data_IF_166537095634
#
_entry.id   IF_166537095634
#
_cell.length_a   1.000
_cell.length_b   1.000
_cell.length_c   1.000
_cell.angle_alpha   90.00
_cell.angle_beta   90.00
_cell.angle_gamma   90.00
#
_symmetry.space_group_name_H-M   'P 1'
#
loop_
_entity.id
_entity.type
_entity.pdbx_description
1 polymer ?
#
# COMPACT_ATOMS: atom_id res chain seq x y z
N UNK A 1 -5.90 -21.10 19.34
CA UNK A 1 -5.61 -20.07 19.31
C UNK A 1 -5.55 -20.15 18.02
N UNK A 2 -4.24 -20.18 17.12
CA UNK A 2 -4.32 -20.02 16.24
C UNK A 2 -5.50 -20.99 14.82
N UNK A 3 -5.80 -22.06 15.43
CA UNK A 3 -6.67 -22.91 14.73
C UNK A 3 -8.38 -22.27 14.65
N UNK A 4 -8.47 -21.74 15.70
CA UNK A 4 -9.62 -21.14 16.21
C UNK A 4 -9.89 -19.80 14.94
N UNK A 5 -8.82 -19.00 15.14
CA UNK A 5 -8.38 -18.09 13.97
C UNK A 5 -8.75 -17.97 12.92
N UNK A 6 -8.18 -19.38 12.36
CA UNK A 6 -8.63 -20.10 10.59
C UNK A 6 -9.72 -20.31 10.85
N UNK A 7 -10.34 -20.99 11.55
CA UNK A 7 -11.83 -21.45 11.36
C UNK A 7 -12.67 -20.09 11.36
N UNK A 8 -12.91 -18.97 12.23
CA UNK A 8 -13.51 -17.73 11.96
C UNK A 8 -13.28 -17.14 10.95
N UNK A 9 -11.72 -16.94 10.42
CA UNK A 9 -11.55 -16.45 8.77
C UNK A 9 -12.58 -16.94 8.26
N UNK A 10 -12.20 -18.74 8.26
CA UNK A 10 -13.39 -19.72 7.07
C UNK A 10 -14.59 -19.08 7.19
N UNK A 11 -15.07 -18.97 8.17
CA UNK A 11 -16.54 -18.27 8.08
C UNK A 11 -16.85 -17.07 8.31
N UNK A 12 -15.96 -16.27 7.98
CA UNK A 12 -15.94 -14.96 7.25
C UNK A 12 -16.04 -15.22 6.04
N UNK A 13 -15.19 -15.74 4.85
CA UNK A 13 -14.99 -16.54 3.60
C UNK A 13 -16.58 -17.03 3.40
N UNK A 14 -16.81 -17.77 3.95
CA UNK A 14 -18.10 -18.80 3.21
C UNK A 14 -19.67 -17.67 3.60
N UNK A 15 -20.03 -16.73 4.95
CA UNK A 15 -20.90 -16.12 4.87
C UNK A 15 -20.42 -14.95 3.75
N UNK A 16 -19.85 -14.54 3.23
CA UNK A 16 -19.59 -12.86 2.49
C UNK A 16 -19.54 -13.48 1.34
N UNK A 17 -19.84 -14.26 0.36
CA UNK A 17 -19.61 -14.29 -0.76
C UNK A 17 -20.02 -13.01 -1.61
N UNK A 18 -20.84 -12.17 -1.17
CA UNK A 18 -20.84 -10.63 -2.01
C UNK A 18 -19.94 -9.50 -1.62
N UNK A 19 -19.50 -9.67 -0.31
CA UNK A 19 -18.76 -8.99 0.84
C UNK A 19 -16.78 -8.84 0.54
N UNK A 20 -16.74 -8.17 -1.31
CA UNK A 20 -15.00 -8.59 -1.42
C UNK A 20 -14.32 -8.23 -0.34
N UNK A 21 -14.72 -7.46 0.14
CA UNK A 21 -13.34 -6.25 0.85
C UNK A 21 -13.49 -7.49 2.48
N UNK A 22 -14.14 -8.14 3.07
CA UNK A 22 -13.85 -8.56 4.10
C UNK A 22 -13.65 -10.04 3.83
N UNK A 23 -13.50 -10.60 3.07
CA UNK A 23 -13.21 -11.74 2.10
C UNK A 23 -11.65 -11.49 1.34
N UNK A 24 -11.11 -10.08 1.16
CA UNK A 24 -10.13 -10.05 0.70
C UNK A 24 -9.05 -9.78 1.79
N UNK A 25 -10.02 -9.47 3.46
CA UNK A 25 -9.26 -9.19 4.38
C UNK A 25 -8.75 -10.81 4.79
N UNK A 26 -9.32 -11.19 5.21
CA UNK A 26 -9.65 -12.74 5.50
C UNK A 26 -8.42 -13.64 4.74
N UNK A 27 -8.39 -13.43 3.46
CA UNK A 27 -7.53 -14.22 2.56
C UNK A 27 -6.00 -13.67 2.44
N UNK A 28 -5.59 -11.99 2.66
CA UNK A 28 -4.47 -11.54 2.71
C UNK A 28 -4.41 -12.27 4.44
N UNK A 29 -5.35 -11.61 5.82
CA UNK A 29 -4.39 -12.54 6.86
C UNK A 29 -3.96 -14.42 6.58
N UNK A 30 -4.89 -14.69 6.24
CA UNK A 30 -4.72 -16.40 5.92
C UNK A 30 -3.54 -16.59 5.73
N UNK A 31 -2.68 -15.68 4.23
CA UNK A 31 -1.73 -15.31 3.64
C UNK A 31 -0.58 -15.10 4.38
N UNK A 32 -1.08 -13.85 4.98
CA UNK A 32 0.51 -13.52 5.72
C UNK A 32 0.86 -13.94 7.21
N UNK A 33 -0.15 -14.75 7.59
CA UNK A 33 -0.23 -15.53 9.19
C UNK A 33 0.59 -16.80 8.56
N UNK A 34 0.48 -17.24 7.37
CA UNK A 34 0.69 -18.85 6.60
C UNK A 34 0.23 -19.89 7.39
N UNK A 35 -1.46 -19.15 7.80
CA UNK A 35 -2.49 -20.52 8.36
C UNK A 35 -3.28 -21.27 8.01
N UNK A 36 -2.87 -21.32 6.25
CA UNK A 36 -3.09 -22.63 5.79
C UNK A 36 -2.45 -23.70 5.87
N UNK A 37 -0.94 -23.21 6.29
CA UNK A 37 -0.01 -24.32 6.53
C UNK A 37 -1.12 -25.56 8.05
N UNK A 38 -1.59 -24.94 8.28
CA UNK A 38 -2.50 -25.85 10.09
C UNK A 38 -3.10 -26.63 9.42
N UNK A 39 -3.74 -26.42 8.03
CA UNK A 39 -4.62 -27.45 7.23
C UNK A 39 -3.37 -28.44 6.56
N UNK A 40 -2.57 -28.39 6.43
CA UNK A 40 -1.45 -29.06 5.74
C UNK A 40 -1.10 -28.47 4.05
N UNK A 41 -1.55 -27.26 3.98
CA UNK A 41 -1.14 -26.79 3.14
C UNK A 41 0.01 -26.67 2.30
N UNK A 42 1.08 -27.00 1.54
CA UNK A 42 2.04 -26.11 1.14
C UNK A 42 2.16 -24.73 0.44
N UNK A 43 1.22 -24.48 -0.34
CA UNK A 43 1.17 -22.84 -0.47
C UNK A 43 -0.68 -22.48 -0.16
N UNK A 44 -0.58 -21.11 -0.25
CA UNK A 44 -1.78 -20.40 0.07
C UNK A 44 -2.44 -20.65 -1.44
N UNK A 45 -1.71 -21.00 -2.65
CA UNK A 45 -2.44 -20.80 -3.76
C UNK A 45 -2.92 -22.58 -3.64
N UNK A 46 -3.00 -23.40 -3.49
CA UNK A 46 -3.25 -24.75 -2.94
C UNK A 46 -4.35 -25.02 -2.06
N UNK A 47 -3.99 -23.91 -1.08
CA UNK A 47 -5.32 -24.08 0.14
C UNK A 47 -6.36 -23.40 -0.84
N UNK A 48 -6.26 -22.44 -0.82
CA UNK A 48 -7.52 -21.65 -1.98
C UNK A 48 -8.18 -22.01 -2.62
N UNK A 49 -7.26 -23.24 -3.23
CA UNK A 49 -8.15 -24.48 -4.25
C UNK A 49 -8.79 -25.04 -3.80
N UNK A 50 -8.24 -25.94 -2.58
CA UNK A 50 -8.61 -27.28 -2.17
C UNK A 50 -10.00 -26.89 -1.47
N UNK A 51 -9.81 -25.26 -0.64
CA UNK A 51 -11.11 -25.22 0.24
C UNK A 51 -11.99 -24.48 0.07
N UNK A 52 -12.10 -24.09 -1.62
CA UNK A 52 -12.92 -22.67 -1.77
C UNK A 52 -12.95 -22.86 -3.09
N UNK A 53 -12.50 -23.76 -3.83
CA UNK A 53 -12.56 -24.04 -5.55
C UNK A 53 -12.02 -22.65 -6.02
N UNK A 54 -10.86 -22.03 -5.36
CA UNK A 54 -10.87 -20.52 -6.20
C UNK A 54 -9.70 -20.61 -6.74
N UNK A 55 -9.48 -20.08 -8.00
CA UNK A 55 -8.22 -19.80 -8.51
C UNK A 55 -6.98 -18.85 -7.84
N UNK A 56 -5.80 -19.12 -8.17
CA UNK A 56 -4.95 -18.04 -7.62
C UNK A 56 -5.36 -16.35 -7.68
N UNK A 57 -5.42 -16.29 -9.16
CA UNK A 57 -5.71 -15.15 -9.58
C UNK A 57 -6.62 -14.63 -8.80
N UNK A 58 -7.95 -15.42 -9.22
CA UNK A 58 -8.93 -14.83 -8.07
C UNK A 58 -8.98 -14.30 -6.26
N UNK A 59 -8.24 -15.30 -6.08
CA UNK A 59 -7.68 -15.28 -4.43
C UNK A 59 -6.73 -13.96 -4.33
N UNK A 60 -6.38 -13.55 -5.23
CA UNK A 60 -4.83 -12.21 -4.62
C UNK A 60 -5.33 -10.96 -5.42
N UNK A 61 -6.45 -10.77 -6.47
CA UNK A 61 -7.55 -10.13 -6.76
C UNK A 61 -8.39 -9.26 -5.50
N UNK A 62 -8.60 -10.54 -4.73
CA UNK A 62 -9.37 -9.88 -3.82
C UNK A 62 -9.22 -9.64 -2.94
N UNK A 63 -7.80 -10.23 -2.75
CA UNK A 63 -6.57 -9.47 -1.54
C UNK A 63 -5.89 -8.03 -1.78
N UNK A 64 -5.51 -7.85 -3.24
CA UNK A 64 -5.39 -6.58 -4.11
C UNK A 64 -6.64 -5.55 -3.47
N UNK A 65 -7.83 -5.98 -3.81
CA UNK A 65 -9.12 -5.11 -3.41
C UNK A 65 -9.29 -4.59 -2.70
N UNK A 66 -9.00 -5.84 -1.32
CA UNK A 66 -8.98 -5.71 0.40
C UNK A 66 -7.73 -3.82 0.17
N UNK A 67 -6.42 -4.40 -0.41
CA UNK A 67 -5.37 -3.24 -0.22
C UNK A 67 -5.50 -2.17 -0.55
N UNK A 68 -6.19 -1.82 -1.57
CA UNK A 68 -7.00 -0.68 -2.30
C UNK A 68 -7.56 0.42 -1.45
N UNK A 69 -8.81 -0.77 -1.17
CA UNK A 69 -9.98 -0.14 -0.12
C UNK A 69 -9.50 0.41 1.05
N UNK A 70 -7.88 -0.59 1.75
CA UNK A 70 -7.50 -0.05 3.00
C UNK A 70 -6.93 1.30 2.57
N UNK A 71 -6.22 1.51 1.49
CA UNK A 71 -5.43 2.53 1.61
C UNK A 71 -6.16 3.97 0.63
N UNK A 72 -7.66 3.41 0.35
CA UNK A 72 -8.59 5.16 0.08
C UNK A 72 -9.14 5.19 0.86
N UNK A 73 -9.77 4.68 2.12
CA UNK A 73 -10.54 4.35 3.45
C UNK A 73 -9.91 6.24 3.90
N UNK A 74 -8.43 6.63 4.24
CA UNK A 74 -8.45 7.83 4.54
C UNK A 74 -8.60 9.13 3.84
N UNK A 75 -8.95 8.92 2.62
CA UNK A 75 -9.53 10.08 1.41
C UNK A 75 -10.78 10.67 1.86
N UNK A 76 -11.34 9.70 2.20
CA UNK A 76 -13.30 10.14 2.56
C UNK A 76 -13.72 8.78 2.73
N UNK A 77 -15.18 9.10 2.81
CA UNK A 77 -16.56 8.60 3.10
C UNK A 77 -16.78 7.27 1.61
N UNK A 78 -16.39 7.79 0.66
CA UNK A 78 -17.13 7.31 -0.45
C UNK A 78 -15.66 6.62 -1.07
N UNK A 79 -15.79 5.09 -0.94
CA UNK A 79 -15.20 4.55 -1.78
C UNK A 79 -15.89 3.49 -3.27
N UNK A 80 -14.94 2.67 -3.55
CA UNK A 80 -15.60 1.83 -4.78
C UNK A 80 -16.16 0.71 -3.76
N UNK A 81 -17.63 0.36 -4.50
CA UNK A 81 -18.64 -0.77 -4.11
C UNK A 81 -18.28 -1.86 -4.01
N UNK A 82 -17.43 -2.46 -5.05
CA UNK A 82 -16.87 -3.64 -5.92
C UNK A 82 -15.92 -3.52 -6.28
N UNK A 83 -15.12 -5.10 -6.25
CA UNK A 83 -14.47 -5.31 -6.83
C UNK A 83 -13.76 -5.11 -8.36
N UNK A 84 -14.98 -4.95 -9.20
CA UNK A 84 -14.63 -4.49 -10.56
C UNK A 84 -14.34 -2.94 -10.43
N UNK A 85 -14.99 -2.07 -9.57
CA UNK A 85 -14.62 -0.42 -9.79
C UNK A 85 -13.29 -0.73 -8.75
N UNK A 86 -12.89 -1.51 -8.18
CA UNK A 86 -11.14 -1.58 -7.53
C UNK A 86 -10.32 -1.51 -8.89
N UNK A 87 -10.91 -2.45 -9.41
CA UNK A 87 -9.55 -3.32 -10.34
C UNK A 87 -9.04 -2.49 -10.89
N UNK A 88 -9.32 -1.16 -11.49
CA UNK A 88 -8.56 -0.12 -12.38
C UNK A 88 -7.63 0.85 -11.47
N UNK A 89 -7.77 0.77 -10.33
CA UNK A 89 -6.52 1.31 -9.42
C UNK A 89 -5.76 0.56 -8.76
N UNK A 90 -6.25 -1.32 -8.92
CA UNK A 90 -5.18 -1.44 -8.56
C UNK A 90 -4.15 -2.11 -9.22
N UNK A 91 -4.11 -1.68 -10.30
CA UNK A 91 -2.39 -1.44 -11.19
C UNK A 91 -1.69 -0.39 -11.28
N UNK A 92 -1.94 0.97 -10.28
CA UNK A 92 -1.70 2.02 -9.84
C UNK A 92 -0.27 1.68 -8.40
N UNK A 93 0.56 2.76 -8.11
CA UNK A 93 0.89 2.59 -6.55
C UNK A 93 0.18 3.07 -5.54
N UNK A 94 0.19 2.81 -4.06
CA UNK A 94 -0.53 3.24 -3.47
C UNK A 94 -0.94 4.85 -3.55
N UNK A 95 0.27 5.73 -3.91
CA UNK A 95 0.16 7.21 -3.71
C UNK A 95 -0.87 7.56 -5.01
N UNK A 96 -0.84 7.34 -5.95
CA UNK A 96 -1.29 7.55 -7.53
C UNK A 96 -2.26 6.62 -7.24
N UNK A 97 -3.10 5.16 -6.70
CA UNK A 97 -4.46 5.28 -6.27
C UNK A 97 -5.18 6.14 -5.70
N UNK A 98 -4.34 6.78 -4.51
CA UNK A 98 -4.99 8.06 -4.06
C UNK A 98 -5.60 8.96 -4.08
N UNK A 99 -4.36 9.79 -5.39
CA UNK A 99 -4.52 11.29 -6.27
C UNK A 99 -5.69 11.28 -7.19
N UNK A 100 -5.73 9.72 -7.97
CA UNK A 100 -6.71 9.62 -8.87
C UNK A 100 -7.74 9.32 -8.59
N UNK A 101 -8.06 8.68 -7.19
CA UNK A 101 -9.77 8.29 -6.71
C UNK A 101 -10.02 9.74 -6.30
N UNK A 102 -8.93 10.87 -5.27
CA UNK A 102 -9.27 11.76 -5.66
C UNK A 102 -10.19 13.01 -6.75
N UNK A 103 -8.94 13.12 -7.69
CA UNK A 103 -9.24 13.71 -8.88
C UNK A 103 -10.72 13.01 -9.22
N UNK A 104 -11.12 11.62 -9.86
CA UNK A 104 -11.73 10.56 -10.26
C UNK A 104 -13.22 11.68 -9.41
N UNK A 105 -13.15 11.31 -7.93
CA UNK A 105 -14.46 12.05 -7.21
C UNK A 105 -14.86 13.61 -7.61
N UNK A 106 -13.64 14.17 -7.43
CA UNK A 106 -13.67 15.79 -8.16
C UNK A 106 -14.57 16.05 -9.79
N UNK A 107 -14.54 15.17 -9.99
CA UNK A 107 -14.77 14.72 -11.66
C UNK A 107 -16.15 15.00 -11.61
N UNK A 108 -17.07 14.71 -10.59
CA UNK A 108 -18.24 13.83 -10.79
C UNK A 108 -18.92 13.20 -11.60
N UNK A 109 -18.43 12.33 -11.91
CA UNK A 109 -18.51 11.01 -12.63
C UNK A 109 -19.16 10.50 -12.39
N UNK A 110 -19.96 9.40 -12.42
CA UNK A 110 -20.69 8.68 -11.89
C UNK A 110 -19.71 7.39 -11.68
N UNK A 111 -19.67 6.56 -10.63
CA UNK A 111 -19.04 5.37 -9.87
C UNK A 111 -19.25 4.16 -10.56
N UNK A 112 -18.27 4.25 -12.10
CA UNK A 112 -18.71 2.99 -12.17
C UNK A 112 -17.14 2.05 -13.18
N UNK A 113 -17.05 1.07 -13.04
CA UNK A 113 -15.73 0.68 -13.14
C UNK A 113 -14.95 1.00 -14.47
N UNK A 114 -15.96 0.93 -16.03
CA UNK A 114 -15.34 1.90 -16.93
C UNK A 114 -15.10 3.10 -16.53
N UNK A 115 -15.80 4.17 -16.59
CA UNK A 115 -15.59 5.20 -15.96
C UNK A 115 -14.33 5.48 -15.39
N UNK A 116 -14.09 4.72 -14.08
CA UNK A 116 -12.93 4.84 -13.60
C UNK A 116 -11.35 4.44 -14.23
N UNK A 117 -12.19 3.64 -14.94
CA UNK A 117 -10.82 2.80 -15.91
C UNK A 117 -10.40 4.13 -17.30
N UNK A 118 -11.82 4.35 -17.56
CA UNK A 118 -11.26 5.76 -18.92
C UNK A 118 -10.52 6.98 -18.11
N UNK A 119 -10.65 7.62 -16.78
CA UNK A 119 -10.46 8.92 -16.02
C UNK A 119 -8.75 8.09 -16.25
N UNK A 120 -9.03 7.27 -15.18
CA UNK A 120 -7.05 6.76 -15.26
C UNK A 120 -6.35 6.80 -16.44
N UNK A 121 -6.87 6.59 -17.58
CA UNK A 121 -6.53 6.11 -18.99
C UNK A 121 -6.03 7.29 -19.15
N UNK A 122 -7.21 8.47 -19.57
CA UNK A 122 -7.15 9.75 -19.81
C UNK A 122 -5.91 10.32 -19.18
N UNK A 123 -5.82 10.67 -17.41
CA UNK A 123 -5.34 11.32 -16.50
C UNK A 123 -3.89 10.63 -16.48
N UNK A 124 -3.37 9.80 -17.42
CA UNK A 124 -1.70 9.13 -16.96
C UNK A 124 -1.26 10.61 -17.51
N UNK A 125 -0.47 11.10 -16.99
CA UNK A 125 0.71 11.76 -17.28
C UNK A 125 1.94 11.00 -17.98
N UNK A 126 2.12 11.26 -19.10
CA UNK A 126 3.51 10.34 -20.30
C UNK A 126 4.32 10.01 -19.12
N UNK A 127 4.51 9.14 -18.15
CA UNK A 127 6.22 8.60 -17.63
C UNK A 127 5.91 7.38 -18.53
N UNK A 128 6.99 7.66 -19.64
CA UNK A 128 7.98 6.23 -20.92
C UNK A 128 8.35 5.90 -19.06
N UNK A 129 9.16 4.13 -19.50
CA UNK A 129 9.44 3.66 -18.85
C UNK A 129 10.73 4.18 -18.86
N UNK A 130 11.35 4.32 -17.63
CA UNK A 130 12.58 4.46 -16.71
C UNK A 130 13.00 3.04 -15.94
N UNK A 131 13.50 2.00 -15.90
CA UNK A 131 14.12 1.40 -14.90
C UNK A 131 15.27 1.93 -14.38
N UNK A 132 15.22 2.13 -13.07
CA UNK A 132 16.31 2.76 -12.23
C UNK A 132 16.15 4.03 -10.87
N UNK A 133 14.90 4.45 -10.67
CA UNK A 133 14.53 5.27 -10.27
C UNK A 133 14.17 4.94 -8.78
N UNK A 134 14.78 4.86 -8.04
CA UNK A 134 14.31 4.11 -6.75
C UNK A 134 13.62 5.51 -5.71
N UNK A 135 13.67 6.52 -6.05
CA UNK A 135 13.16 7.88 -5.15
C UNK A 135 11.99 8.09 -4.89
N UNK A 136 11.15 7.02 -5.38
CA UNK A 136 9.83 7.03 -5.37
C UNK A 136 9.43 5.76 -4.03
N UNK A 137 10.24 4.97 -3.17
CA UNK A 137 10.17 3.95 -2.26
C UNK A 137 10.98 4.60 -0.87
N UNK A 138 9.82 5.58 -0.25
CA UNK A 138 9.57 6.47 0.66
C UNK A 138 8.71 5.68 1.69
N UNK A 139 9.13 5.29 2.91
CA UNK A 139 7.96 4.40 3.97
C UNK A 139 7.58 6.27 4.75
N UNK A 140 6.49 6.19 5.12
CA UNK A 140 5.91 7.29 5.91
C UNK A 140 6.47 7.71 6.83
N UNK A 141 7.10 7.11 7.96
CA UNK A 141 8.09 7.58 8.74
C UNK A 141 9.23 8.10 8.18
N UNK A 142 9.85 7.45 7.09
CA UNK A 142 10.98 8.28 6.53
C UNK A 142 10.77 9.35 6.06
N UNK A 143 9.57 9.69 5.33
CA UNK A 143 9.17 11.17 4.94
C UNK A 143 8.71 12.08 6.25
N UNK A 144 8.16 11.49 7.37
CA UNK A 144 8.36 12.08 8.49
C UNK A 144 9.29 12.76 8.81
N UNK A 145 9.69 11.83 8.93
CA UNK A 145 11.61 12.13 9.44
C UNK A 145 12.19 13.25 9.01
N UNK A 146 12.38 13.00 7.57
CA UNK A 146 12.85 13.49 6.85
C UNK A 146 12.26 15.45 6.64
N UNK A 147 10.55 15.38 6.49
CA UNK A 147 10.13 16.61 6.46
C UNK A 147 10.49 17.36 8.35
N UNK A 148 10.64 16.58 8.88
CA UNK A 148 10.66 17.16 10.36
C UNK A 148 12.45 17.94 10.29
N UNK A 149 13.29 17.33 9.65
CA UNK A 149 14.40 17.96 10.01
C UNK A 149 14.36 18.96 8.86
N UNK A 150 13.60 18.87 7.57
CA UNK A 150 13.51 19.87 6.88
C UNK A 150 12.73 21.33 7.39
N UNK A 151 12.00 20.77 8.30
CA UNK A 151 11.43 21.69 8.82
C UNK A 151 12.38 22.90 10.18
N UNK A 152 13.03 22.21 11.08
CA UNK A 152 14.26 22.77 11.66
C UNK A 152 15.13 23.63 11.30
N UNK A 153 15.79 22.84 9.87
CA UNK A 153 16.44 23.56 8.68
C UNK A 153 15.98 25.08 8.44
N UNK A 154 14.70 25.15 8.27
CA UNK A 154 13.72 26.30 7.91
C UNK A 154 13.94 27.10 9.10
N UNK A 155 13.63 26.55 10.46
CA UNK A 155 14.17 27.16 11.26
C UNK A 155 15.25 28.05 11.59
N UNK A 156 15.81 27.71 11.79
CA UNK A 156 17.66 27.72 11.69
C UNK A 156 17.89 28.79 10.26
N UNK A 157 17.28 28.66 9.01
CA UNK A 157 17.53 29.91 8.55
C UNK A 157 16.86 31.31 8.88
N UNK A 158 15.50 30.98 8.94
CA UNK A 158 14.78 32.29 9.57
C UNK A 158 15.12 33.08 10.89
N UNK A 159 16.20 31.98 11.80
CA UNK A 159 16.75 33.11 12.85
C UNK A 159 18.28 32.84 12.66
N UNK A 160 18.77 32.77 11.09
CA UNK A 160 19.97 33.07 11.27
C UNK A 160 20.93 32.06 11.85
N UNK A 161 20.90 31.22 11.79
CA UNK A 161 21.72 29.98 12.72
C UNK A 161 21.92 30.57 14.12
N UNK A 162 21.50 31.25 15.12
CA UNK A 162 21.59 31.66 16.19
C UNK A 162 21.25 30.69 16.85
N UNK A 163 20.51 29.51 17.08
CA UNK A 163 20.32 28.43 17.54
C UNK A 163 21.36 27.18 17.45
N UNK A 164 21.10 26.65 16.25
CA UNK A 164 22.00 26.11 15.57
C UNK A 164 23.40 26.79 14.68
N UNK A 165 23.72 25.94 14.30
CA UNK A 165 25.53 26.17 13.54
C UNK A 165 25.04 25.79 12.61
N UNK A 166 25.23 26.52 11.25
CA UNK A 166 25.24 26.03 9.71
C UNK A 166 26.25 24.51 9.63
N UNK A 167 27.30 25.13 10.25
CA UNK A 167 28.74 23.99 10.03
C UNK A 167 28.20 22.19 10.83
N UNK A 168 27.19 22.51 11.72
CA UNK A 168 27.00 21.14 12.46
C UNK A 168 25.98 20.65 11.67
N UNK A 169 24.67 21.30 10.97
CA UNK A 169 23.90 20.90 10.22
C UNK A 169 24.97 20.69 8.70
N UNK A 170 25.57 20.83 8.38
CA UNK A 170 26.55 20.13 7.52
C UNK A 170 27.12 18.87 7.79
N UNK A 171 27.66 18.93 8.79
CA UNK A 171 28.25 17.72 9.68
C UNK A 171 27.10 16.31 9.46
N UNK A 172 26.02 16.75 10.11
CA UNK A 172 25.19 15.55 10.20
C UNK A 172 24.41 14.71 8.96
N UNK A 173 24.65 16.47 8.59
CA UNK A 173 24.05 15.34 7.00
C UNK A 173 25.19 14.87 6.14
N UNK A 174 26.39 14.90 6.58
CA UNK A 174 27.52 14.33 5.83
C UNK A 174 27.62 12.67 6.74
N UNK A 175 27.01 12.75 8.08
CA UNK A 175 27.12 11.34 9.00
C UNK A 175 25.98 10.29 8.53
N UNK A 176 24.64 11.52 8.29
CA UNK A 176 23.30 10.57 7.74
C UNK A 176 24.01 9.83 6.03
N UNK A 177 24.52 10.55 5.56
CA UNK A 177 25.43 9.75 4.11
C UNK A 177 26.01 8.72 4.40
N UNK A 178 26.62 9.10 5.03
CA UNK A 178 28.04 7.81 5.66
C UNK A 178 27.11 6.72 6.00
N UNK A 179 26.51 7.04 7.19
CA UNK A 179 25.32 5.36 7.56
C UNK A 179 24.65 5.28 6.46
N UNK A 180 24.21 5.90 5.38
CA UNK A 180 22.78 5.34 4.25
C UNK A 180 24.10 4.06 3.64
N UNK A 181 25.28 4.71 3.46
CA UNK A 181 26.34 3.79 2.44
C UNK A 181 26.87 2.81 3.14
N UNK A 182 26.88 2.96 4.21
CA UNK A 182 27.60 1.34 4.60
C UNK A 182 26.68 0.39 5.02
N UNK A 183 27.06 -0.70 4.05
CA UNK A 183 26.65 -2.36 4.01
C UNK A 183 26.67 -2.45 5.65
N UNK A 184 25.64 -2.99 6.58
CA UNK A 184 25.76 -3.81 7.78
C UNK A 184 26.73 -5.51 7.08
N UNK A 185 28.14 -4.76 7.46
CA UNK A 185 29.29 -5.78 7.63
C UNK A 185 29.01 -6.04 8.93
N UNK A 186 28.43 -6.59 9.87
CA UNK A 186 28.30 -7.31 11.72
C UNK A 186 27.21 -8.37 11.43
N UNK A 187 27.59 -9.38 11.13
CA UNK A 187 26.74 -10.73 11.87
C UNK A 187 27.63 -11.80 11.91
N UNK A 188 28.97 -11.61 12.84
CA UNK A 188 29.16 -12.93 14.02
C UNK A 188 28.58 -12.90 14.89
#
# INVERSE_FOLDING_TARGET
MEQERLIHLENIIAGKRRGFYELGKALNEIKQSRLYRLTLHDSFAAYVKARWDMGKSQAYRFIHAYQVIKNLSPIGDRLPANESQVRPLAGLNPLEQRAAWKRFLASGKELSALNIKTFIRSDKPSHKNVPGDQTGIISNEYMAAVSAMMEQVRIAQNDQWQKTSQQAAILWNRVIREKILAKEVNHE
#
